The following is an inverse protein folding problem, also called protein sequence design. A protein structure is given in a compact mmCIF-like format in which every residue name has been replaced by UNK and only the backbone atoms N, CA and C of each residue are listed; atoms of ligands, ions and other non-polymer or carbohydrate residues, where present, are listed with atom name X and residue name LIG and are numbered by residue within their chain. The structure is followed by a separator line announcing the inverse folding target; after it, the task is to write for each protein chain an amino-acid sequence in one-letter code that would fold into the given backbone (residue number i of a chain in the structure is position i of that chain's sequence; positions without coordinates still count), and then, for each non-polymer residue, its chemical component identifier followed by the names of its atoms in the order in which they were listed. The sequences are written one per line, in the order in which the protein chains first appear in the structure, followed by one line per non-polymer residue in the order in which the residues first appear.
data_IF_177074019697
#
_entry.id   IF_177074019697
#
_cell.length_a   1.000
_cell.length_b   1.000
_cell.length_c   1.000
_cell.angle_alpha   90.00
_cell.angle_beta   90.00
_cell.angle_gamma   90.00
#
_symmetry.space_group_name_H-M   'P 1'
#
loop_
_entity.id
_entity.type
_entity.pdbx_description
1 polymer ?
#
# COMPACT_ATOMS: atom_id res chain seq x y z
N UNK A 1 -11.46 -7.20 -0.53
CA UNK A 1 -10.83 -8.68 -0.50
C UNK A 1 -8.95 -8.52 -0.86
N UNK A 2 -9.33 -8.89 -2.79
CA UNK A 2 -8.30 -8.30 -3.73
C UNK A 2 -6.81 -7.73 -3.11
N UNK A 3 -6.96 -6.39 -2.96
CA UNK A 3 -5.88 -5.20 -2.35
C UNK A 3 -5.09 -6.01 -0.95
N UNK A 4 -5.33 -6.69 -0.64
CA UNK A 4 -4.81 -7.68 1.10
C UNK A 4 -4.20 -8.57 0.63
N UNK A 5 -4.83 -9.16 -0.73
CA UNK A 5 -4.21 -10.76 -0.85
C UNK A 5 -3.05 -10.42 -1.82
N UNK A 6 -3.28 -9.05 -2.84
CA UNK A 6 -1.91 -8.75 -3.50
C UNK A 6 -0.17 -8.54 -2.74
N UNK A 7 -0.96 -7.35 -1.41
CA UNK A 7 -0.18 -6.69 -0.51
C UNK A 7 0.74 -8.14 0.25
N UNK A 8 0.24 -8.99 0.71
CA UNK A 8 0.42 -10.11 1.64
C UNK A 8 1.24 -10.51 0.87
N UNK A 9 0.77 -11.05 -0.70
CA UNK A 9 2.04 -11.87 -1.32
C UNK A 9 2.98 -11.18 -2.01
N UNK A 10 3.27 -9.80 -2.37
CA UNK A 10 4.43 -9.05 -2.31
C UNK A 10 5.25 -8.88 -0.79
N UNK A 11 4.98 -8.98 0.56
CA UNK A 11 5.25 -9.36 1.52
C UNK A 11 5.60 -10.46 2.11
N UNK A 12 4.90 -11.55 1.69
CA UNK A 12 5.59 -12.93 1.80
C UNK A 12 6.86 -12.87 1.04
N UNK A 13 6.99 -12.77 -0.04
CA UNK A 13 8.04 -12.75 -1.24
C UNK A 13 9.15 -12.11 -1.00
N UNK A 14 9.40 -10.80 -0.22
CA UNK A 14 10.00 -10.06 0.49
C UNK A 14 10.86 -10.78 1.86
N UNK A 15 9.83 -11.14 2.34
CA UNK A 15 9.82 -11.54 3.98
C UNK A 15 10.38 -13.01 3.76
N UNK A 16 10.60 -13.61 2.91
CA UNK A 16 11.28 -14.96 2.60
C UNK A 16 10.28 -16.26 3.16
N UNK A 17 9.09 -16.13 2.50
CA UNK A 17 8.03 -16.39 2.71
C UNK A 17 7.23 -16.79 4.34
N UNK A 18 7.51 -15.55 4.92
CA UNK A 18 6.51 -15.42 5.90
C UNK A 18 5.25 -14.93 6.01
N UNK A 19 3.95 -15.67 6.32
CA UNK A 19 2.75 -15.01 6.71
C UNK A 19 2.52 -14.07 7.39
N UNK A 20 2.66 -12.75 7.31
CA UNK A 20 2.13 -11.42 7.71
C UNK A 20 0.73 -11.29 8.12
N UNK A 21 0.23 -11.42 9.63
CA UNK A 21 -1.64 -11.07 9.57
C UNK A 21 -1.61 -9.80 9.26
N UNK A 22 -3.06 -9.53 9.13
CA UNK A 22 -3.83 -8.34 8.89
C UNK A 22 -3.58 -7.04 9.15
N UNK A 23 -3.48 -7.56 10.99
CA UNK A 23 -2.96 -6.18 11.80
C UNK A 23 -1.66 -6.15 12.63
N UNK A 24 -0.96 -6.99 11.76
CA UNK A 24 0.37 -7.13 12.24
C UNK A 24 1.62 -5.99 11.46
N UNK A 25 1.58 -5.41 12.70
CA UNK A 25 2.83 -4.58 12.51
C UNK A 25 4.30 -4.76 12.06
N UNK A 26 4.51 -4.06 10.81
CA UNK A 26 5.72 -4.87 9.96
C UNK A 26 6.70 -4.02 10.56
N UNK A 27 6.63 -2.61 10.77
CA UNK A 27 8.04 -2.39 11.25
C UNK A 27 8.75 -2.66 12.91
N UNK A 28 7.40 -3.46 13.95
CA UNK A 28 7.95 -3.74 14.95
C UNK A 28 8.96 -4.69 15.10
N UNK A 29 9.19 -5.52 14.08
CA UNK A 29 9.73 -7.06 13.87
C UNK A 29 11.06 -6.68 12.92
N UNK A 30 11.31 -5.58 13.10
CA UNK A 30 12.47 -5.00 11.97
C UNK A 30 12.59 -5.56 10.75
N UNK A 31 11.04 -6.03 10.50
CA UNK A 31 11.34 -6.62 9.08
C UNK A 31 10.88 -5.83 8.04
N UNK A 32 10.81 -4.53 7.86
CA UNK A 32 10.96 -3.43 7.41
C UNK A 32 11.75 -2.14 7.44
N UNK A 33 12.79 -2.22 6.38
CA UNK A 33 13.64 -0.77 6.68
C UNK A 33 12.74 0.28 5.31
N UNK A 34 13.63 1.64 5.68
CA UNK A 34 13.63 2.79 4.26
C UNK A 34 13.21 2.24 3.42
N UNK A 35 14.41 1.44 2.67
CA UNK A 35 14.63 0.74 1.05
C UNK A 35 13.23 0.19 1.20
N UNK A 36 12.97 -0.86 1.78
CA UNK A 36 11.64 -1.33 2.05
C UNK A 36 10.18 -0.72 1.55
N UNK A 37 10.04 0.10 2.32
CA UNK A 37 8.94 1.03 1.85
C UNK A 37 8.97 1.86 0.71
N UNK A 38 10.26 1.96 0.03
CA UNK A 38 9.91 2.79 -1.30
C UNK A 38 9.42 1.37 -2.15
N UNK A 39 10.38 0.48 -2.17
CA UNK A 39 9.56 -0.65 -3.23
C UNK A 39 8.46 -0.97 -2.84
N UNK A 40 7.90 -0.60 -1.46
CA UNK A 40 6.76 -0.95 -1.21
C UNK A 40 5.39 -0.25 -2.17
N UNK A 41 5.96 1.09 -1.66
CA UNK A 41 5.37 2.38 -2.41
C UNK A 41 5.38 2.29 -4.07
N UNK A 42 6.67 1.44 -4.54
CA UNK A 42 6.65 1.46 -6.15
C UNK A 42 5.50 0.22 -6.57
N UNK A 43 5.45 -0.95 -5.81
CA UNK A 43 4.54 -2.01 -5.70
C UNK A 43 2.88 -1.47 -5.76
N UNK A 44 2.80 -0.62 -5.10
CA UNK A 44 1.18 -0.18 -4.90
C UNK A 44 0.46 0.57 -6.11
N UNK A 45 1.46 1.63 -6.49
CA UNK A 45 1.52 2.80 -7.71
C UNK A 45 1.00 1.89 -8.90
N UNK A 46 2.12 0.67 -8.95
CA UNK A 46 2.44 0.00 -10.55
C UNK A 46 1.24 -1.04 -10.47
N UNK A 47 0.49 -1.83 -9.45
CA UNK A 47 0.47 -2.83 -9.52
C UNK A 47 -1.42 -2.28 -9.19
N UNK A 48 -1.74 -1.04 -8.42
CA UNK A 48 -3.02 -0.68 -8.60
C UNK A 48 -3.39 0.74 -9.72
N UNK A 49 -2.68 1.29 -10.01
CA UNK A 49 -2.55 2.78 -11.24
C UNK A 49 -2.86 3.56 -9.96
N UNK A 50 -2.37 3.75 -8.99
CA UNK A 50 -2.69 5.25 -8.29
C UNK A 50 -1.40 5.69 -8.30
N UNK A 51 -1.30 6.86 -7.84
CA UNK A 51 -0.18 7.77 -7.84
C UNK A 51 -0.32 8.35 -5.95
N UNK A 52 0.61 8.09 -5.20
CA UNK A 52 1.29 8.29 -3.74
C UNK A 52 1.76 9.44 -3.80
N UNK A 53 0.98 10.35 -2.67
CA UNK A 53 1.84 12.06 -2.16
C UNK A 53 2.81 11.43 -1.24
N UNK A 54 3.75 12.82 -1.02
CA UNK A 54 4.40 12.84 0.75
C UNK A 54 2.98 12.58 1.33
N UNK A 55 2.03 13.02 1.63
CA UNK A 55 0.93 13.07 2.49
C UNK A 55 0.96 11.60 3.20
N UNK A 56 0.90 10.85 1.96
CA UNK A 56 0.23 9.34 1.98
C UNK A 56 1.34 8.82 2.37
N UNK A 57 2.73 8.89 2.72
CA UNK A 57 4.02 8.74 3.09
C UNK A 57 4.06 8.71 4.83
N UNK A 58 2.99 8.80 5.37
CA UNK A 58 3.20 8.50 6.70
C UNK A 58 3.03 7.23 7.13
N UNK A 59 4.51 6.80 8.11
CA UNK A 59 4.28 5.17 8.90
C UNK A 59 3.42 4.50 8.98
N UNK A 60 2.12 5.31 9.48
CA UNK A 60 0.50 4.44 9.66
C UNK A 60 -0.48 4.10 8.59
N UNK A 61 0.43 4.54 7.79
CA UNK A 61 -0.77 4.11 6.07
C UNK A 61 0.19 2.98 5.84
N UNK A 62 1.62 2.77 6.20
CA UNK A 62 2.16 1.41 5.89
C UNK A 62 2.33 0.49 6.69
N UNK A 63 2.09 0.61 8.40
CA UNK A 63 2.35 -0.45 9.47
C UNK A 63 1.68 -1.93 9.42
N UNK A 64 0.40 -1.57 8.63
CA UNK A 64 -0.18 -3.24 8.72
C UNK A 64 -0.77 -3.41 7.40
N UNK A 65 -1.07 -4.63 6.66
CA UNK A 65 -2.04 -5.00 5.82
C UNK A 65 -3.33 -4.06 5.39
N UNK A 66 -3.71 -3.94 6.33
CA UNK A 66 -4.99 -2.71 6.55
C UNK A 66 -4.87 -1.72 6.28
N UNK A 67 -3.59 -1.18 6.72
CA UNK A 67 -3.04 0.27 6.71
C UNK A 67 -3.23 0.54 5.17
N UNK A 68 -2.60 -0.45 4.80
CA UNK A 68 -1.86 -0.30 3.50
C UNK A 68 -3.00 -0.68 2.10
N UNK A 69 -4.54 -1.32 2.58
CA UNK A 69 -5.39 -1.65 1.76
C UNK A 69 -5.82 -0.45 1.84
N UNK A 70 -6.63 0.24 3.27
CA UNK A 70 -7.27 1.02 3.63
C UNK A 70 -6.98 2.45 2.42
N UNK A 71 -5.48 2.65 2.36
CA UNK A 71 -5.16 3.32 1.56
C UNK A 71 -5.28 3.53 0.09
N UNK A 72 -5.07 2.06 -0.44
CA UNK A 72 -5.03 1.77 -1.73
C UNK A 72 -6.72 2.21 -2.15
N UNK A 73 -7.64 1.43 -0.84
CA UNK A 73 -8.89 1.75 -1.42
C UNK A 73 -9.52 3.17 -1.52
N UNK A 74 -9.07 4.24 -0.85
CA UNK A 74 -9.28 5.58 -0.81
C UNK A 74 -9.07 6.30 -1.78
N UNK A 75 -7.21 5.89 -2.08
CA UNK A 75 -6.93 6.54 -3.38
C UNK A 75 -7.65 6.06 -5.05
N UNK A 76 -7.85 4.74 -4.80
CA UNK A 76 -8.88 4.39 -5.99
C UNK A 76 -10.15 4.80 -5.79
N UNK A 77 -10.58 4.72 -4.85
CA UNK A 77 -11.86 5.90 -4.58
C UNK A 77 -12.27 7.26 -5.17
N UNK A 78 -11.09 7.97 -5.21
CA UNK A 78 -10.41 9.30 -5.09
C UNK A 78 -10.44 9.57 -6.87
N UNK A 79 -9.36 8.96 -7.10
CA UNK A 79 -9.39 8.85 -8.41
C UNK A 79 -10.67 8.56 -9.57
N UNK A 80 -11.53 7.90 -9.27
CA UNK A 80 -12.92 7.95 -9.27
C UNK A 80 -13.69 8.89 -9.79
N UNK A 81 -13.55 9.80 -8.35
CA UNK A 81 -13.98 11.49 -8.37
C UNK A 81 -13.88 12.42 -9.30
N UNK A 82 -12.48 12.71 -10.01
CA UNK A 82 -12.09 13.50 -10.70
C UNK A 82 -12.50 13.88 -12.41
N UNK A 83 -13.36 12.86 -12.87
CA UNK A 83 -13.49 12.90 -13.71
C UNK A 83 -14.54 13.29 -14.61
N UNK A 84 -14.72 14.52 -13.67
CA UNK A 84 -16.33 15.60 -14.50
C UNK A 84 -15.60 17.34 -14.54
N UNK A 85 -15.94 17.38 -15.40
CA UNK A 85 -15.26 19.33 -15.69
C UNK A 85 -14.17 19.45 -16.44
N UNK A 86 -13.98 19.47 -17.41
CA UNK A 86 -12.86 19.59 -18.90
C UNK A 86 -13.43 19.96 -20.21
N UNK A 87 -14.40 20.28 -20.49
CA UNK A 87 -14.68 20.35 -22.04
C UNK A 87 -15.46 21.42 -22.17
N UNK A 88 -14.69 22.49 -22.46
CA UNK A 88 -15.46 23.64 -23.27
C UNK A 88 -15.63 23.26 -24.79
#
# INVERSE_FOLDING_TARGET
MQIKEKVREFLSRFLRNYNVADDENLFDNKLVNSLFAMQLIVFIEREFEIALTNDDFQLENFQTINSIATLIELKKGSVLGEINNGGQ
#
